data_IF_194241951088
#
_entry.id   IF_194241951088
#
_cell.length_a   1.000
_cell.length_b   1.000
_cell.length_c   1.000
_cell.angle_alpha   90.00
_cell.angle_beta   90.00
_cell.angle_gamma   90.00
#
_symmetry.space_group_name_H-M   'P 1'
#
loop_
_entity.id
_entity.type
_entity.pdbx_description
1 polymer ?
#
# COMPACT_ATOMS: atom_id res chain seq x y z
N UNK A 1 15.26 -5.11 -6.02
CA UNK A 1 16.28 -4.64 -5.45
C UNK A 1 15.45 -4.07 -3.91
N UNK A 2 16.30 -4.55 -2.76
CA UNK A 2 16.08 -4.45 -1.58
C UNK A 2 16.49 -2.84 -1.61
N UNK A 3 16.10 -2.08 -0.76
CA UNK A 3 15.92 -0.31 -0.98
C UNK A 3 17.67 -0.30 -0.14
N UNK A 4 18.41 0.39 -0.90
CA UNK A 4 19.69 0.03 0.13
C UNK A 4 19.30 1.29 1.03
N UNK A 5 19.09 0.60 2.74
CA UNK A 5 19.49 1.40 3.54
C UNK A 5 20.77 1.70 4.35
N UNK A 6 20.44 3.41 4.31
CA UNK A 6 21.73 3.91 4.64
C UNK A 6 21.76 4.85 5.96
N UNK A 7 22.67 4.75 6.82
CA UNK A 7 22.51 5.91 7.81
C UNK A 7 23.67 6.54 7.60
N UNK A 8 23.28 7.64 7.15
CA UNK A 8 23.87 9.27 6.87
C UNK A 8 24.33 10.07 8.10
N UNK A 9 25.32 10.62 8.21
CA UNK A 9 25.65 11.68 9.15
C UNK A 9 26.73 12.93 8.51
N UNK A 10 25.97 13.91 8.73
CA UNK A 10 26.59 14.89 8.16
C UNK A 10 27.45 15.92 9.18
N UNK A 11 29.01 15.31 8.76
CA UNK A 11 30.34 15.53 10.36
C UNK A 11 30.06 17.47 9.82
N UNK A 12 29.66 18.27 8.94
CA UNK A 12 29.44 19.47 8.64
C UNK A 12 28.61 19.76 9.74
N UNK A 13 27.45 19.61 9.86
CA UNK A 13 26.28 20.26 10.46
C UNK A 13 26.80 19.65 12.01
N UNK A 14 27.22 18.53 11.99
CA UNK A 14 27.30 18.23 13.92
C UNK A 14 28.61 18.49 14.35
N UNK A 15 29.77 18.79 14.15
CA UNK A 15 30.59 19.95 14.00
C UNK A 15 30.35 21.21 14.43
N UNK A 16 29.74 22.27 13.46
CA UNK A 16 29.57 23.55 13.23
C UNK A 16 28.51 23.73 14.85
N UNK A 17 27.24 22.54 14.48
CA UNK A 17 26.16 22.93 15.46
C UNK A 17 26.42 22.20 16.91
N UNK A 18 27.66 21.47 16.94
CA UNK A 18 28.20 21.01 18.71
C UNK A 18 27.47 20.32 18.84
N UNK A 19 26.41 19.68 17.99
CA UNK A 19 25.80 18.30 18.35
C UNK A 19 26.57 17.25 19.20
N UNK A 20 26.72 17.01 20.50
CA UNK A 20 27.20 15.60 20.78
C UNK A 20 26.50 14.58 20.98
N UNK A 21 24.85 14.64 20.60
CA UNK A 21 24.39 13.77 20.44
C UNK A 21 24.30 12.91 19.18
N UNK A 22 24.64 13.34 18.03
CA UNK A 22 24.86 12.97 17.19
C UNK A 22 26.03 12.01 16.93
N UNK A 23 26.85 13.06 17.01
CA UNK A 23 28.60 12.71 17.50
C UNK A 23 28.41 11.64 18.10
N UNK A 24 28.12 11.53 19.05
CA UNK A 24 28.34 10.30 19.99
C UNK A 24 27.41 8.84 19.16
N UNK A 25 26.25 8.86 17.95
CA UNK A 25 25.61 7.86 17.99
C UNK A 25 26.86 7.57 16.19
N UNK A 26 27.49 8.71 15.84
CA UNK A 26 28.66 8.38 14.67
C UNK A 26 29.70 7.25 15.54
N UNK A 27 29.72 8.19 15.99
CA UNK A 27 31.13 7.55 17.15
C UNK A 27 30.83 6.12 17.42
N UNK A 28 30.10 5.97 18.26
CA UNK A 28 29.73 4.36 18.49
C UNK A 28 29.21 3.28 17.58
N UNK A 29 28.64 3.88 16.35
CA UNK A 29 28.86 2.82 15.20
C UNK A 29 29.57 2.92 13.89
N UNK A 30 30.63 3.92 14.15
CA UNK A 30 31.41 3.97 12.76
C UNK A 30 32.81 3.64 13.77
N UNK A 31 33.14 3.69 14.98
CA UNK A 31 34.33 3.63 15.84
C UNK A 31 34.95 2.23 15.27
N UNK A 32 36.42 2.15 15.13
CA UNK A 32 37.35 1.50 14.02
C UNK A 32 37.01 -0.04 15.23
N UNK A 33 36.77 -0.22 16.05
CA UNK A 33 36.36 -1.47 16.91
C UNK A 33 35.05 -2.31 16.75
N UNK A 34 33.99 -1.63 15.68
CA UNK A 34 33.04 -2.26 15.52
C UNK A 34 33.24 -2.62 14.01
N UNK A 35 34.08 -2.26 13.17
CA UNK A 35 34.47 -2.72 12.23
C UNK A 35 35.11 -3.95 11.51
N UNK A 36 34.81 -4.86 10.83
CA UNK A 36 35.53 -5.70 10.59
C UNK A 36 37.11 -5.47 10.55
N UNK A 37 38.61 -6.52 11.37
CA UNK A 37 39.44 -6.69 10.83
C UNK A 37 39.76 -6.83 9.39
N UNK A 38 39.60 -8.06 9.06
CA UNK A 38 39.58 -8.67 7.73
C UNK A 38 38.28 -8.62 7.05
N UNK A 39 38.48 -9.00 5.58
CA UNK A 39 37.37 -9.37 4.63
C UNK A 39 36.32 -10.38 5.25
N UNK A 40 36.98 -11.42 5.80
CA UNK A 40 36.75 -12.60 6.23
C UNK A 40 35.96 -13.05 7.71
N UNK A 41 36.23 -11.49 8.30
CA UNK A 41 35.19 -11.18 9.65
C UNK A 41 34.07 -10.53 9.23
N UNK A 42 33.87 -10.12 8.62
CA UNK A 42 32.37 -8.81 7.87
C UNK A 42 31.56 -9.71 8.66
N UNK A 43 30.99 -10.83 8.68
CA UNK A 43 29.77 -11.66 9.15
C UNK A 43 29.89 -11.62 10.98
N UNK A 44 31.20 -11.24 11.32
CA UNK A 44 31.15 -10.84 12.92
C UNK A 44 30.90 -9.35 13.33
N UNK A 45 30.54 -8.71 12.16
CA UNK A 45 30.20 -7.06 12.41
C UNK A 45 29.08 -7.01 13.19
N UNK A 46 29.31 -5.33 13.56
CA UNK A 46 28.01 -5.15 14.74
C UNK A 46 27.22 -4.85 13.80
N UNK A 47 27.31 -4.13 12.62
CA UNK A 47 26.54 -3.52 11.67
C UNK A 47 25.76 -4.68 10.86
N UNK A 48 26.60 -5.65 10.61
CA UNK A 48 25.80 -7.03 9.95
C UNK A 48 24.91 -7.69 11.08
N UNK A 49 25.41 -7.67 12.30
CA UNK A 49 24.46 -8.52 13.28
C UNK A 49 23.13 -7.81 13.45
N UNK A 50 23.49 -6.78 13.16
CA UNK A 50 22.18 -5.91 13.52
C UNK A 50 21.38 -5.48 11.98
N UNK A 51 22.08 -5.81 11.00
CA UNK A 51 21.46 -6.09 9.81
C UNK A 51 20.61 -7.52 9.30
N UNK A 52 21.53 -8.63 9.91
CA UNK A 52 20.23 -10.25 10.07
C UNK A 52 19.78 -9.75 11.18
N UNK A 53 19.67 -9.09 12.43
CA UNK A 53 18.49 -9.32 13.24
C UNK A 53 17.30 -8.50 12.71
N UNK A 54 17.66 -6.81 12.29
CA UNK A 54 16.63 -6.74 11.19
C UNK A 54 15.70 -7.54 9.92
N UNK A 55 16.71 -8.62 9.30
CA UNK A 55 15.24 -9.17 8.68
C UNK A 55 14.83 -10.36 9.47
N UNK A 56 15.53 -10.82 10.36
CA UNK A 56 15.01 -12.03 11.51
C UNK A 56 13.79 -11.37 11.74
N UNK A 57 14.11 -9.97 12.34
CA UNK A 57 12.75 -9.49 12.84
C UNK A 57 11.40 -9.11 11.88
N UNK A 58 11.99 -8.85 10.85
CA UNK A 58 10.64 -8.61 9.91
C UNK A 58 10.13 -9.64 9.44
N UNK A 59 10.76 -10.59 9.29
CA UNK A 59 10.14 -11.95 9.22
C UNK A 59 9.15 -12.53 10.22
N UNK A 60 9.68 -12.61 11.21
CA UNK A 60 8.91 -12.74 12.39
C UNK A 60 7.89 -11.74 12.57
N UNK A 61 7.71 -10.63 12.53
CA UNK A 61 6.42 -9.62 12.18
C UNK A 61 5.73 -9.75 11.33
N UNK A 62 5.96 -9.95 10.15
CA UNK A 62 5.31 -10.63 9.01
C UNK A 62 4.34 -11.65 9.19
N UNK A 63 4.92 -13.11 9.85
CA UNK A 63 3.86 -14.38 10.11
C UNK A 63 2.64 -14.02 11.54
N UNK A 64 3.27 -13.09 12.47
CA UNK A 64 2.53 -12.31 13.56
C UNK A 64 1.37 -11.56 13.32
N UNK A 65 1.67 -10.45 11.73
CA UNK A 65 0.62 -9.57 11.24
C UNK A 65 0.20 -10.76 10.45
N UNK A 66 0.02 -11.45 9.98
CA UNK A 66 -1.04 -12.68 9.15
C UNK A 66 -1.80 -13.00 10.36
N UNK A 67 -1.26 -13.68 10.94
CA UNK A 67 -2.03 -14.02 11.90
C UNK A 67 -2.76 -13.00 12.84
N UNK A 68 -2.64 -12.10 12.95
CA UNK A 68 -3.35 -10.36 13.37
C UNK A 68 -4.25 -9.81 12.48
N UNK A 69 -3.98 -10.43 11.41
CA UNK A 69 -5.03 -10.03 9.92
C UNK A 69 -6.14 -11.06 9.86
N UNK A 70 -5.79 -11.87 10.17
CA UNK A 70 -7.06 -13.24 10.07
C UNK A 70 -7.59 -12.96 11.60
N UNK A 71 -7.34 -12.99 12.27
CA UNK A 71 -8.27 -12.59 13.96
C UNK A 71 -9.07 -11.19 13.53
N UNK A 72 -8.42 -9.79 12.67
CA UNK A 72 -8.67 -8.81 12.89
C UNK A 72 -10.15 -9.23 11.87
N UNK A 73 -10.01 -9.72 10.74
CA UNK A 73 -11.09 -10.20 9.54
C UNK A 73 -12.36 -10.97 10.51
N UNK A 74 -11.91 -11.77 11.16
CA UNK A 74 -12.87 -12.82 12.01
C UNK A 74 -13.41 -11.77 12.91
N UNK A 75 -13.18 -10.99 13.23
CA UNK A 75 -13.25 -10.06 14.42
C UNK A 75 -14.64 -9.05 13.69
N UNK A 76 -14.02 -8.08 12.61
CA UNK A 76 -15.15 -7.17 11.86
C UNK A 76 -15.96 -7.99 11.57
N UNK A 77 -16.28 -9.19 10.53
CA UNK A 77 -16.83 -9.90 9.78
C UNK A 77 -17.88 -10.58 11.07
N UNK A 78 -17.77 -10.73 11.92
CA UNK A 78 -18.63 -10.82 12.92
C UNK A 78 -19.31 -9.75 14.08
N UNK A 79 -18.39 -8.94 13.80
CA UNK A 79 -19.03 -7.60 14.86
C UNK A 79 -19.98 -7.00 13.45
N UNK A 80 -20.05 -6.40 12.38
CA UNK A 80 -20.66 -6.39 11.42
C UNK A 80 -22.04 -7.26 11.68
N UNK A 81 -22.16 -8.55 11.08
CA UNK A 81 -22.92 -9.66 11.56
C UNK A 81 -23.66 -9.57 12.62
N UNK A 82 -23.29 -9.22 13.88
CA UNK A 82 -24.35 -9.49 14.80
C UNK A 82 -24.46 -7.67 15.01
N UNK A 83 -23.99 -6.94 14.50
CA UNK A 83 -24.57 -5.68 14.96
C UNK A 83 -26.11 -5.46 14.85
N UNK A 84 -27.12 -4.52 15.57
CA UNK A 84 -28.53 -4.50 15.08
C UNK A 84 -28.45 -3.59 13.89
N UNK A 85 -28.03 -3.07 13.51
CA UNK A 85 -28.06 -1.78 12.33
C UNK A 85 -28.01 -2.58 10.81
N UNK A 86 -27.11 -3.97 11.08
CA UNK A 86 -26.94 -4.31 9.96
C UNK A 86 -27.71 -5.61 9.35
N UNK A 87 -29.33 -5.43 9.47
CA UNK A 87 -30.31 -6.17 9.35
C UNK A 87 -30.40 -6.50 7.97
N UNK A 88 -30.01 -5.23 6.89
CA UNK A 88 -30.01 -5.54 5.35
C UNK A 88 -28.76 -6.12 4.87
N UNK A 89 -27.75 -6.08 5.93
CA UNK A 89 -26.72 -7.08 5.18
C UNK A 89 -26.60 -8.52 5.42
N UNK A 90 -27.29 -8.93 6.43
CA UNK A 90 -27.98 -10.24 6.59
C UNK A 90 -28.99 -10.55 5.93
N UNK A 91 -30.28 -10.01 5.71
CA UNK A 91 -30.75 -10.17 4.71
C UNK A 91 -30.72 -9.97 3.23
N UNK A 92 -29.32 -9.51 2.69
CA UNK A 92 -28.60 -9.90 1.51
C UNK A 92 -27.99 -10.99 1.37
N UNK A 93 -27.28 -11.89 2.47
CA UNK A 93 -26.47 -12.66 2.47
C UNK A 93 -27.51 -14.01 2.30
N UNK A 94 -28.26 -13.82 3.03
CA UNK A 94 -29.45 -14.82 3.41
C UNK A 94 -30.64 -15.05 1.96
N UNK A 95 -30.40 -13.85 1.27
CA UNK A 95 -31.13 -14.29 -0.05
C UNK A 95 -30.38 -14.63 -1.16
N UNK A 96 -29.17 -14.58 -0.99
CA UNK A 96 -28.13 -14.60 -1.83
C UNK A 96 -28.26 -13.72 -3.26
N UNK A 97 -29.39 -12.58 -3.55
CA UNK A 97 -29.31 -11.45 -4.23
C UNK A 97 -28.44 -10.13 -3.76
N UNK A 98 -27.02 -10.45 -4.52
CA UNK A 98 -26.68 -9.29 -4.93
C UNK A 98 -25.16 -9.43 -3.85
N UNK A 99 -25.48 -9.76 -2.87
CA UNK A 99 -24.07 -10.53 -1.73
C UNK A 99 -23.53 -11.82 -1.54
N UNK A 100 -22.78 -12.25 -2.00
CA UNK A 100 -22.21 -13.69 -1.69
C UNK A 100 -21.33 -13.59 -0.50
N UNK A 101 -21.29 -15.00 0.01
CA UNK A 101 -20.06 -14.77 1.51
C UNK A 101 -18.33 -14.07 0.85
N UNK A 102 -18.24 -14.74 -0.37
CA UNK A 102 -16.85 -14.14 -1.03
C UNK A 102 -16.95 -12.68 -1.21
N UNK A 103 -18.03 -11.99 -1.74
CA UNK A 103 -18.55 -10.77 -1.91
C UNK A 103 -18.35 -9.97 -0.96
N UNK A 104 -18.89 -10.60 0.39
CA UNK A 104 -18.90 -9.84 1.80
C UNK A 104 -16.89 -9.69 2.61
N UNK A 105 -16.62 -11.07 2.30
CA UNK A 105 -14.82 -11.42 2.65
C UNK A 105 -13.77 -10.19 1.52
N UNK A 106 -14.58 -10.07 0.58
CA UNK A 106 -13.26 -9.00 -0.35
C UNK A 106 -13.89 -7.65 0.41
N UNK A 107 -15.06 -6.79 0.63
CA UNK A 107 -15.15 -6.31 1.29
C UNK A 107 -14.74 -5.77 2.62
N UNK A 108 -14.59 -6.50 3.49
CA UNK A 108 -13.86 -6.94 4.93
C UNK A 108 -11.72 -6.68 4.66
N UNK A 109 -11.87 -7.83 3.64
CA UNK A 109 -10.53 -7.57 3.08
C UNK A 109 -9.86 -5.92 2.77
N UNK A 110 -10.97 -5.20 1.94
CA UNK A 110 -10.27 -3.70 1.18
C UNK A 110 -10.92 -2.77 2.60
N UNK A 111 -11.53 -3.10 3.72
CA UNK A 111 -11.63 -2.41 4.63
C UNK A 111 -10.18 -2.67 5.67
N UNK A 112 -9.40 -3.72 5.77
CA UNK A 112 -8.33 -3.98 6.24
C UNK A 112 -7.14 -3.25 5.21
N UNK A 113 -7.47 -3.35 4.18
CA UNK A 113 -6.37 -2.91 3.08
C UNK A 113 -6.28 -0.94 3.45
N UNK A 114 -7.77 -0.61 3.72
CA UNK A 114 -7.49 0.92 3.75
C UNK A 114 -6.56 0.92 4.89
N UNK A 115 -7.40 -0.09 6.74
CA UNK A 115 -6.57 0.56 7.53
C UNK A 115 -4.98 -0.01 7.54
N UNK A 116 -4.41 -0.67 6.59
CA UNK A 116 -3.10 -1.25 6.81
C UNK A 116 -2.74 0.10 6.25
N UNK A 117 -3.07 0.38 4.91
CA UNK A 117 -2.61 1.43 3.94
C UNK A 117 -2.30 2.46 4.81
N UNK A 118 -3.26 3.37 5.63
CA UNK A 118 -3.47 4.61 6.41
C UNK A 118 -2.11 4.38 8.00
N UNK A 119 -2.19 3.23 7.88
CA UNK A 119 -0.92 2.93 9.50
C UNK A 119 0.49 3.10 8.41
N UNK A 120 0.57 2.44 7.39
CA UNK A 120 1.76 2.42 6.55
C UNK A 120 2.38 4.03 6.12
N UNK A 121 0.95 5.15 5.30
CA UNK A 121 1.05 6.29 5.08
C UNK A 121 1.56 6.98 6.43
N UNK A 122 0.47 7.04 7.36
CA UNK A 122 1.02 7.58 8.31
C UNK A 122 2.31 7.45 9.01
N UNK A 123 2.99 6.22 9.29
CA UNK A 123 4.18 5.83 9.71
C UNK A 123 5.25 6.26 9.08
N UNK A 124 5.11 6.45 7.44
CA UNK A 124 6.07 7.15 6.95
C UNK A 124 5.91 8.73 6.21
N UNK A 125 4.91 9.33 6.82
CA UNK A 125 4.66 11.07 6.92
C UNK A 125 4.40 11.11 5.00
N UNK A 126 3.84 10.23 4.71
CA UNK A 126 3.24 10.58 3.35
C UNK A 126 2.16 11.17 3.04
N UNK A 127 1.22 11.08 4.18
CA UNK A 127 -0.17 12.05 3.65
C UNK A 127 -0.19 13.14 4.15
N UNK A 128 0.51 14.04 4.54
CA UNK A 128 0.30 15.90 4.74
C UNK A 128 1.21 16.32 3.45
N UNK A 129 0.47 17.01 2.90
CA UNK A 129 1.55 17.78 2.02
C UNK A 129 1.32 19.26 2.03
N UNK A 130 0.77 19.64 2.96
CA UNK A 130 1.10 21.18 3.81
C UNK A 130 2.08 21.48 4.85
N UNK A 131 2.46 22.94 4.66
CA UNK A 131 3.62 23.18 6.05
C UNK A 131 2.99 23.79 6.87
N UNK A 132 1.18 23.68 6.71
CA UNK A 132 0.47 24.08 8.10
C UNK A 132 0.15 23.57 9.25
N UNK A 133 0.90 23.67 10.13
CA UNK A 133 1.47 23.06 11.38
C UNK A 133 0.15 22.71 12.20
N UNK A 134 -1.21 23.36 11.57
CA UNK A 134 -2.23 23.54 12.63
C UNK A 134 -3.11 22.46 11.80
N UNK A 135 -3.48 22.10 10.89
CA UNK A 135 -4.09 21.47 9.81
C UNK A 135 -3.42 19.63 10.32
N UNK A 136 -2.17 19.91 10.20
CA UNK A 136 -1.96 18.89 10.42
C UNK A 136 -1.74 18.27 11.87
N UNK A 137 -2.03 19.48 12.85
CA UNK A 137 -2.16 19.13 14.42
C UNK A 137 -4.06 18.11 14.58
N UNK A 138 -4.93 19.29 13.79
CA UNK A 138 -6.21 18.42 13.69
C UNK A 138 -6.70 17.30 13.14
N UNK A 139 -5.28 16.62 12.28
CA UNK A 139 -5.36 15.50 11.56
C UNK A 139 -4.92 14.73 12.90
N UNK A 140 -4.38 14.78 13.29
CA UNK A 140 -3.29 14.03 14.14
C UNK A 140 -3.68 13.62 15.28
N UNK A 141 -4.69 14.77 15.98
CA UNK A 141 -5.44 14.28 17.04
C UNK A 141 -6.97 14.05 16.71
N UNK A 142 -7.36 13.87 15.69
CA UNK A 142 -8.71 13.41 15.44
C UNK A 142 -9.30 12.28 14.64
N UNK A 143 -8.43 12.68 13.16
CA UNK A 143 -8.45 11.54 12.30
C UNK A 143 -7.31 10.57 12.21
N UNK A 144 -6.45 10.86 12.51
CA UNK A 144 -5.14 9.77 12.55
C UNK A 144 -5.64 8.30 13.05
N UNK A 145 -5.27 7.49 12.37
CA UNK A 145 -5.40 5.67 12.69
C UNK A 145 -4.38 5.66 13.92
N UNK A 146 -3.28 6.60 13.71
CA UNK A 146 -2.49 6.12 15.25
C UNK A 146 -3.14 7.01 16.33
N UNK A 147 -4.30 7.38 16.62
CA UNK A 147 -5.09 7.65 17.71
C UNK A 147 -5.65 6.97 17.38
N UNK A 148 -6.41 6.03 16.89
CA UNK A 148 -7.07 4.36 17.20
C UNK A 148 -6.08 3.59 17.61
N UNK A 149 -4.82 3.79 17.33
CA UNK A 149 -4.21 2.08 17.93
C UNK A 149 -4.01 2.38 19.17
N UNK A 150 -4.03 3.94 19.54
CA UNK A 150 -3.58 4.00 20.65
C UNK A 150 -4.76 3.82 21.49
N UNK A 151 -5.68 3.96 21.10
CA UNK A 151 -7.50 3.67 21.58
C UNK A 151 -7.20 1.94 21.42
N UNK A 152 -7.06 1.40 20.89
CA UNK A 152 -6.97 0.10 20.74
C UNK A 152 -6.12 -0.59 21.85
N UNK A 153 -4.76 0.04 21.96
CA UNK A 153 -3.80 -0.57 23.17
C UNK A 153 -4.65 -0.78 24.43
N UNK A 154 -5.65 0.21 24.90
CA UNK A 154 -6.35 0.28 26.14
C UNK A 154 -7.63 -0.62 26.43
N UNK A 155 -7.10 -1.64 27.14
CA UNK A 155 -8.31 -2.97 27.25
C UNK A 155 -9.53 -2.25 27.59
N UNK A 156 -10.52 -3.31 26.69
CA UNK A 156 -11.24 -3.11 27.12
C UNK A 156 -12.54 -4.30 27.40
N UNK A 157 -13.21 -4.68 27.91
CA UNK A 157 -13.61 -5.97 28.57
C UNK A 157 -15.49 -5.99 28.14
N UNK A 158 -15.95 -4.83 27.73
CA UNK A 158 -17.45 -5.15 27.20
C UNK A 158 -18.17 -4.45 26.58
N UNK A 159 -18.68 -4.79 25.22
CA UNK A 159 -19.73 -4.44 24.57
C UNK A 159 -20.37 -3.35 24.77
N UNK A 160 -20.19 -2.21 24.63
CA UNK A 160 -20.94 -0.35 25.31
C UNK A 160 -22.73 -0.48 24.44
N UNK A 161 -22.49 -1.17 23.24
CA UNK A 161 -23.27 -0.57 22.22
C UNK A 161 -22.77 0.58 21.37
N UNK A 162 -21.91 1.22 21.78
CA UNK A 162 -21.24 2.82 21.28
C UNK A 162 -20.37 2.40 19.08
N UNK A 163 -21.17 3.62 18.39
CA UNK A 163 -20.32 3.45 16.96
C UNK A 163 -19.60 4.39 16.44
N UNK A 164 -19.75 5.67 17.87
CA UNK A 164 -18.53 6.62 16.84
C UNK A 164 -17.23 6.68 16.87
N UNK A 165 -16.81 5.34 16.97
CA UNK A 165 -15.18 5.18 16.55
C UNK A 165 -15.64 4.64 15.27
N UNK A 166 -16.68 3.90 14.77
CA UNK A 166 -16.96 3.61 13.70
C UNK A 166 -17.32 4.60 12.57
N UNK A 167 -17.71 5.41 12.84
CA UNK A 167 -18.29 7.04 12.09
C UNK A 167 -17.27 7.55 11.77
N UNK A 168 -16.50 7.88 13.15
CA UNK A 168 -15.16 8.68 12.76
C UNK A 168 -14.75 7.92 12.11
N UNK A 169 -14.18 6.80 11.86
CA UNK A 169 -13.28 6.01 10.85
C UNK A 169 -14.16 6.04 9.76
N UNK A 170 -15.24 5.93 9.33
CA UNK A 170 -16.13 6.47 8.04
C UNK A 170 -15.68 7.83 7.63
N UNK A 171 -15.49 8.94 8.37
CA UNK A 171 -15.21 10.76 7.66
C UNK A 171 -13.72 10.31 7.50
N UNK A 172 -12.86 9.62 7.95
CA UNK A 172 -11.47 9.70 7.66
C UNK A 172 -11.49 9.00 6.30
N UNK A 173 -12.08 8.08 5.98
CA UNK A 173 -12.23 7.38 4.78
C UNK A 173 -12.09 8.36 3.79
N UNK A 174 -13.52 9.82 3.95
CA UNK A 174 -13.69 10.08 3.21
C UNK A 174 -12.82 11.18 3.20
N UNK A 175 -12.35 11.58 3.91
CA UNK A 175 -10.92 12.94 3.15
C UNK A 175 -10.14 12.75 2.41
N UNK A 176 -10.05 11.17 2.39
CA UNK A 176 -8.58 10.51 0.87
C UNK A 176 -9.90 10.29 0.07
N UNK A 177 -11.15 10.42 -0.13
CA UNK A 177 -11.70 9.73 -1.59
C UNK A 177 -11.24 10.97 -2.46
N UNK A 178 -12.39 11.04 -3.94
CA UNK A 178 -11.92 11.21 -5.08
C UNK A 178 -12.40 12.47 -4.97
N UNK A 179 -13.39 12.72 -3.99
CA UNK A 179 -13.94 14.11 -4.17
C UNK A 179 -12.78 15.77 -3.23
N UNK A 180 -11.62 15.20 -3.25
CA UNK A 180 -10.59 16.24 -2.50
C UNK A 180 -11.06 16.60 -1.31
N UNK A 181 -11.91 16.35 -0.84
CA UNK A 181 -12.61 16.76 0.58
C UNK A 181 -11.14 17.15 1.84
N UNK A 182 -10.27 15.70 1.73
CA UNK A 182 -8.80 16.40 2.76
C UNK A 182 -8.20 17.61 2.73
N UNK A 183 -8.09 18.09 1.33
CA UNK A 183 -7.61 19.57 1.04
C UNK A 183 -7.42 20.43 2.20
N UNK A 184 -8.86 20.31 2.65
CA UNK A 184 -8.98 21.95 3.85
C UNK A 184 -8.14 21.12 5.04
N UNK A 185 -7.59 19.99 4.80
CA UNK A 185 -6.92 19.55 6.17
C UNK A 185 -5.14 19.38 5.85
N UNK A 186 -4.89 20.01 4.37
CA UNK A 186 -3.86 19.45 3.92
C UNK A 186 -3.58 18.40 3.58
N UNK A 187 -4.05 17.23 3.18
CA UNK A 187 -4.44 15.94 2.75
C UNK A 187 -3.85 15.64 1.48
N UNK A 188 -3.39 14.74 1.34
CA UNK A 188 -3.27 14.49 -0.38
C UNK A 188 -4.35 13.03 -0.12
N UNK A 189 -5.00 13.35 -1.52
CA UNK A 189 -6.14 12.44 -1.95
C UNK A 189 -5.07 11.50 -2.40
N UNK A 190 -6.01 10.22 -1.33
CA UNK A 190 -5.60 9.04 -1.51
C UNK A 190 -5.90 7.98 -3.34
N UNK A 191 -6.24 8.93 -4.11
CA UNK A 191 -6.92 7.79 -5.53
C UNK A 191 -6.99 6.70 -5.53
N UNK A 192 -7.59 5.84 -5.78
CA UNK A 192 -7.28 4.79 -6.23
C UNK A 192 -8.43 3.74 -5.86
N UNK A 193 -9.48 2.61 -6.55
CA UNK A 193 -9.95 1.64 -6.06
C UNK A 193 -10.26 1.08 -4.95
N UNK A 194 -9.06 1.58 -4.00
CA UNK A 194 -9.12 1.50 -2.48
C UNK A 194 -9.67 2.40 -1.36
N UNK A 195 -9.86 3.46 -1.77
CA UNK A 195 -10.57 4.73 -0.60
C UNK A 195 -11.98 5.47 -1.92
N UNK A 196 -12.37 5.21 -2.88
CA UNK A 196 -13.36 5.30 -4.03
C UNK A 196 -14.74 4.88 -3.16
N UNK A 197 -16.02 5.94 -3.30
CA UNK A 197 -16.82 5.82 -2.76
C UNK A 197 -18.16 4.71 -3.54
N UNK A 198 -17.55 3.79 -4.09
CA UNK A 198 -17.98 2.30 -4.50
C UNK A 198 -17.86 1.41 -4.20
N UNK A 199 -16.63 1.20 -3.15
CA UNK A 199 -15.82 0.05 -2.75
C UNK A 199 -16.33 -0.75 -1.25
N UNK A 200 -17.04 -0.04 -0.95
CA UNK A 200 -17.34 -0.69 0.97
C UNK A 200 -19.31 -0.49 0.15
N UNK A 201 -19.85 -0.62 -0.57
CA UNK A 201 -21.43 -0.41 -0.80
C UNK A 201 -21.83 -0.90 0.55
N UNK A 202 -21.86 -2.37 1.14
CA UNK A 202 -22.29 -2.64 1.65
C UNK A 202 -22.31 -3.07 3.17
N UNK A 203 -21.11 -2.21 3.64
CA UNK A 203 -20.40 -1.91 5.01
C UNK A 203 -20.60 -0.61 5.26
N UNK A 204 -20.85 0.43 4.56
CA UNK A 204 -21.05 1.31 5.09
C UNK A 204 -22.27 1.99 5.52
N UNK A 205 -23.41 1.14 5.20
CA UNK A 205 -24.66 1.27 5.55
C UNK A 205 -24.77 0.17 7.31
N UNK A 206 -23.66 -0.29 7.21
CA UNK A 206 -23.76 -1.15 8.69
C UNK A 206 -23.16 -0.09 9.86
N UNK A 207 -23.89 -0.74 10.93
CA UNK A 207 -23.14 -0.35 12.38
C UNK A 207 -21.69 -1.51 12.79
N UNK A 208 -21.03 -1.21 13.18
CA UNK A 208 -20.18 -2.15 14.64
C UNK A 208 -20.07 -1.39 16.02
N UNK A 209 -19.97 -2.39 16.94
CA UNK A 209 -19.52 -1.90 18.05
C UNK A 209 -17.76 -1.45 18.40
N UNK A 210 -17.76 -0.48 18.87
CA UNK A 210 -16.44 0.18 19.47
C UNK A 210 -15.42 -1.04 19.81
N UNK A 211 -16.17 -1.84 20.41
CA UNK A 211 -15.65 -3.05 21.16
C UNK A 211 -15.04 -4.04 20.02
N UNK A 212 -15.77 -4.24 18.99
CA UNK A 212 -15.51 -5.11 17.93
C UNK A 212 -14.44 -4.54 17.16
N UNK A 213 -14.65 -3.37 17.04
CA UNK A 213 -13.49 -2.46 15.91
C UNK A 213 -12.18 -1.98 16.54
N UNK A 214 -11.86 -1.38 17.80
CA UNK A 214 -11.06 -1.58 18.85
C UNK A 214 -9.94 -2.97 18.83
N UNK A 215 -10.79 -4.02 19.28
CA UNK A 215 -10.44 -5.47 18.82
C UNK A 215 -9.70 -5.47 17.69
N UNK A 216 -10.46 -5.64 16.55
CA UNK A 216 -9.89 -5.37 14.73
C UNK A 216 -8.40 -4.82 15.09
N UNK A 217 -8.61 -3.71 15.66
CA UNK A 217 -7.10 -2.56 15.09
C UNK A 217 -6.32 -3.37 16.46
N UNK A 218 -6.97 -3.83 17.26
CA UNK A 218 -5.51 -4.18 18.17
C UNK A 218 -5.15 -5.63 17.24
N UNK A 219 -5.67 -6.27 17.28
CA UNK A 219 -5.31 -7.52 16.24
C UNK A 219 -4.12 -7.35 14.82
N UNK A 220 -4.16 -5.82 14.84
CA UNK A 220 -3.56 -5.54 13.49
C UNK A 220 -1.92 -4.30 14.35
N UNK A 221 -2.41 -4.13 15.04
CA UNK A 221 -1.55 -2.95 16.19
C UNK A 221 -0.57 -3.76 16.80
N UNK A 222 -0.80 -4.83 17.63
CA UNK A 222 0.09 -5.31 18.47
C UNK A 222 0.11 -6.61 17.87
N UNK A 223 1.41 -7.56 18.61
CA UNK A 223 1.24 -9.06 18.44
C UNK A 223 2.13 -9.49 19.12
N UNK A 224 2.29 -10.67 19.77
CA UNK A 224 3.06 -11.35 20.95
C UNK A 224 4.17 -11.94 20.44
N UNK A 225 5.46 -11.73 20.77
CA UNK A 225 6.88 -11.71 20.86
C UNK A 225 6.95 -12.64 22.06
N UNK A 226 7.31 -13.87 22.31
CA UNK A 226 8.26 -14.88 23.78
C UNK A 226 7.32 -14.12 24.95
N UNK A 227 6.10 -14.14 24.81
CA UNK A 227 5.19 -13.49 26.00
C UNK A 227 4.87 -11.97 26.03
N UNK A 228 6.02 -11.12 25.63
CA UNK A 228 5.79 -9.71 25.75
C UNK A 228 4.92 -9.21 24.21
N UNK A 229 3.81 -8.40 25.04
CA UNK A 229 3.05 -7.90 23.35
C UNK A 229 3.97 -6.45 23.58
N UNK A 230 4.21 -6.53 21.80
CA UNK A 230 4.85 -5.48 21.13
C UNK A 230 4.33 -4.78 20.19
N UNK A 231 4.37 -3.57 19.35
CA UNK A 231 3.88 -2.79 18.41
C UNK A 231 4.34 -2.94 17.32
N UNK A 232 3.32 -3.41 16.36
CA UNK A 232 4.18 -3.24 14.79
C UNK A 232 4.44 -2.53 14.49
N UNK A 233 5.84 -2.01 13.59
CA UNK A 233 6.53 -1.11 13.39
C UNK A 233 6.16 -0.88 11.58
N UNK A 234 5.20 0.00 11.27
CA UNK A 234 4.61 0.00 9.70
C UNK A 234 5.57 0.75 9.08
N UNK A 235 6.46 1.52 9.60
CA UNK A 235 7.75 2.42 9.32
C UNK A 235 8.81 1.26 8.41
N UNK A 236 9.00 0.13 9.33
CA UNK A 236 9.70 -0.28 8.43
C UNK A 236 9.60 -1.64 8.07
N UNK A 237 8.26 -2.03 7.80
CA UNK A 237 7.72 -3.55 6.82
C UNK A 237 8.08 -2.39 5.36
N UNK A 238 8.54 -3.95 4.56
CA UNK A 238 8.60 -3.64 3.31
C UNK A 238 7.45 -4.28 2.89
N UNK A 239 7.61 -3.73 1.40
CA UNK A 239 6.18 -4.12 0.29
C UNK A 239 6.10 -5.51 0.03
N UNK A 240 7.36 -6.36 0.34
CA UNK A 240 7.30 -8.00 -0.22
C UNK A 240 6.82 -8.58 1.14
N UNK A 241 6.75 -7.88 2.35
CA UNK A 241 6.52 -8.38 3.84
C UNK A 241 4.98 -8.00 3.64
N UNK A 242 4.30 -6.98 3.27
CA UNK A 242 2.76 -6.82 3.02
C UNK A 242 2.43 -7.71 2.09
N UNK A 243 2.80 -7.94 0.89
CA UNK A 243 2.13 -8.74 0.01
C UNK A 243 2.26 -10.17 0.39
N UNK A 244 3.33 -10.82 0.98
CA UNK A 244 3.31 -11.93 1.61
C UNK A 244 2.30 -12.21 2.47
N UNK A 245 1.48 -10.96 3.51
CA UNK A 245 0.56 -11.21 4.41
C UNK A 245 -0.40 -11.30 3.29
N UNK A 246 -0.90 -10.90 2.39
CA UNK A 246 -2.15 -10.72 1.76
C UNK A 246 -2.08 -12.04 0.54
N UNK A 247 -1.15 -12.55 -0.18
CA UNK A 247 -1.12 -14.14 -0.62
C UNK A 247 -1.60 -14.68 0.33
N UNK A 248 -1.18 -15.05 1.57
CA UNK A 248 -1.30 -16.13 2.57
C UNK A 248 -3.06 -15.87 2.72
N UNK A 249 -3.41 -14.91 2.59
CA UNK A 249 -4.92 -14.75 2.97
C UNK A 249 -5.89 -14.87 2.17
N UNK A 250 -4.98 -15.20 1.03
CA UNK A 250 -5.98 -15.60 -0.45
C UNK A 250 -6.16 -17.31 -0.21
N UNK A 251 -5.38 -18.15 1.01
CA UNK A 251 -5.48 -19.12 0.87
C UNK A 251 -6.73 -19.58 1.66
N UNK A 252 -7.53 -18.46 1.93
CA UNK A 252 -8.62 -18.85 2.56
C UNK A 252 -9.84 -18.54 2.28
N UNK A 253 -11.05 -19.39 2.69
CA UNK A 253 -12.68 -19.18 2.36
C UNK A 253 -13.01 -18.66 3.11
N UNK A 254 -14.06 -17.66 2.79
CA UNK A 254 -14.85 -17.88 3.89
C UNK A 254 -15.89 -18.93 3.73
N UNK A 255 -16.74 -18.45 5.27
CA UNK A 255 -17.71 -19.56 5.62
C UNK A 255 -18.64 -18.97 6.80
N UNK A 256 -19.94 -18.60 6.27
CA UNK A 256 -20.74 -17.64 7.10
C UNK A 256 -22.25 -18.95 7.56
N UNK A 257 -21.72 -19.26 8.82
CA UNK A 257 -22.98 -20.41 9.65
C UNK A 257 -23.81 -19.09 10.02
N UNK A 258 -25.30 -19.70 10.24
CA UNK A 258 -26.47 -19.48 10.63
C UNK A 258 -27.12 -20.57 11.88
N UNK A 259 -26.69 -20.34 13.06
CA UNK A 259 -26.67 -20.80 14.26
C UNK A 259 -27.85 -20.22 15.24
N UNK A 260 -29.04 -20.72 15.17
CA UNK A 260 -30.04 -20.40 15.91
C UNK A 260 -30.34 -18.96 16.00
N UNK A 261 -30.32 -17.94 14.30
CA UNK A 261 -30.54 -16.65 14.59
C UNK A 261 -29.12 -16.33 14.54
N UNK A 262 -28.15 -16.39 15.50
CA UNK A 262 -26.95 -15.85 14.91
C UNK A 262 -25.71 -16.39 14.26
N UNK A 263 -25.32 -15.33 13.36
CA UNK A 263 -24.12 -15.26 11.95
C UNK A 263 -23.04 -15.33 12.51
N UNK A 264 -22.41 -16.46 12.28
CA UNK A 264 -21.18 -16.66 12.94
C UNK A 264 -20.44 -16.85 11.40
N UNK A 265 -18.51 -15.82 11.15
CA UNK A 265 -17.97 -15.52 10.08
C UNK A 265 -16.56 -16.16 11.00
N UNK A 266 -16.21 -16.97 9.79
CA UNK A 266 -15.12 -17.91 10.06
C UNK A 266 -14.19 -17.97 8.83
N UNK A 267 -13.64 -18.38 8.71
CA UNK A 267 -12.21 -18.21 7.57
C UNK A 267 -11.80 -19.95 7.36
N UNK A 268 -11.60 -20.69 6.73
CA UNK A 268 -11.68 -21.55 6.33
C UNK A 268 -10.28 -21.75 5.73
N UNK A 269 -9.40 -22.84 6.16
CA UNK A 269 -8.32 -22.72 4.56
C UNK A 269 -8.36 -23.68 3.90
N UNK A 270 -8.67 -23.38 2.66
CA UNK A 270 -8.79 -24.07 1.59
C UNK A 270 -7.71 -24.52 0.38
N UNK A 271 -7.77 -25.53 -0.44
CA UNK A 271 -6.93 -26.24 -1.16
C UNK A 271 -6.70 -25.89 -2.36
N UNK A 272 -7.57 -24.36 -2.71
CA UNK A 272 -7.33 -24.06 -4.14
C UNK A 272 -6.38 -23.28 -4.42
N UNK A 273 -5.19 -23.33 -4.08
CA UNK A 273 -3.89 -22.76 -4.78
C UNK A 273 -3.89 -23.29 -5.80
N UNK A 274 -4.21 -24.47 -5.96
CA UNK A 274 -3.94 -25.21 -7.43
C UNK A 274 -4.38 -24.79 -8.76
N UNK A 275 -6.02 -24.32 -8.26
CA UNK A 275 -6.56 -23.85 -9.18
C UNK A 275 -6.82 -22.30 -9.78
N UNK A 276 -6.09 -21.81 -8.72
CA UNK A 276 -6.53 -20.02 -9.28
C UNK A 276 -4.68 -19.97 -10.17
N UNK A 277 -3.75 -20.34 -9.23
CA UNK A 277 -2.32 -19.91 -10.10
C UNK A 277 -2.02 -18.85 -10.00
N UNK A 278 -2.73 -17.61 -8.76
CA UNK A 278 -2.20 -16.47 -8.38
C UNK A 278 -0.67 -16.61 -7.61
N UNK A 279 0.00 -16.64 -7.76
CA UNK A 279 1.30 -16.27 -6.76
C UNK A 279 1.72 -15.31 -6.68
N UNK A 280 2.45 -14.38 -5.80
CA UNK A 280 3.11 -13.10 -5.55
C UNK A 280 4.62 -13.49 -6.57
N UNK A 281 4.94 -12.64 -7.01
CA UNK A 281 5.97 -12.24 -7.98
C UNK A 281 7.20 -12.22 -7.50
N UNK A 282 8.68 -12.45 -6.91
CA UNK A 282 9.42 -12.14 -6.23
C UNK A 282 9.64 -10.79 -6.81
N UNK A 283 9.95 -9.53 -6.19
CA UNK A 283 10.87 -8.49 -7.09
C UNK A 283 12.34 -8.77 -7.68
N UNK A 284 12.92 -9.77 -7.40
CA UNK A 284 13.66 -9.99 -8.36
C UNK A 284 13.64 -10.63 -9.87
N UNK A 285 12.38 -11.15 -9.83
CA UNK A 285 11.62 -11.90 -11.25
C UNK A 285 10.92 -10.56 -12.11
N UNK A 286 10.57 -10.21 -11.19
CA UNK A 286 9.84 -8.67 -11.62
C UNK A 286 10.66 -7.79 -12.00
N UNK A 287 11.82 -7.57 -11.20
CA UNK A 287 13.08 -6.90 -11.56
C UNK A 287 13.42 -7.21 -13.09
N UNK A 288 13.32 -8.67 -13.47
CA UNK A 288 13.99 -9.18 -14.41
C UNK A 288 13.35 -8.39 -15.71
N UNK A 289 12.05 -8.84 -15.60
CA UNK A 289 11.35 -8.52 -16.52
C UNK A 289 11.13 -7.10 -16.72
N UNK A 290 11.13 -6.36 -16.36
CA UNK A 290 11.62 -4.68 -16.14
C UNK A 290 12.75 -4.70 -17.10
N UNK A 291 13.89 -4.80 -16.43
CA UNK A 291 15.10 -4.87 -17.50
C UNK A 291 15.15 -5.52 -18.77
N UNK A 292 14.16 -6.77 -18.98
CA UNK A 292 14.58 -7.79 -20.55
C UNK A 292 13.39 -6.87 -20.92
N UNK A 293 12.39 -6.41 -20.66
CA UNK A 293 11.24 -6.24 -21.46
C UNK A 293 10.72 -4.80 -21.43
N UNK A 294 10.71 -3.86 -20.38
CA UNK A 294 9.86 -2.55 -20.44
C UNK A 294 11.15 -1.75 -20.86
N UNK A 295 12.28 -2.01 -20.01
CA UNK A 295 13.75 -0.87 -20.01
C UNK A 295 13.81 -0.64 -21.57
N UNK A 296 14.16 -1.67 -22.49
CA UNK A 296 14.17 -1.54 -23.82
C UNK A 296 13.39 -0.74 -24.75
N UNK A 297 11.93 -0.72 -23.89
CA UNK A 297 10.92 -0.05 -25.26
C UNK A 297 11.19 1.58 -24.79
N UNK A 298 11.56 1.77 -23.15
CA UNK A 298 11.44 3.16 -22.85
C UNK A 298 12.81 3.69 -23.62
N UNK A 299 14.10 3.05 -23.86
CA UNK A 299 14.74 3.57 -24.69
C UNK A 299 14.82 3.81 -26.00
N UNK A 300 13.82 3.00 -26.66
CA UNK A 300 13.85 3.17 -27.77
C UNK A 300 12.49 4.16 -28.50
N UNK A 301 11.87 4.13 -27.23
CA UNK A 301 10.87 5.30 -27.12
C UNK A 301 11.49 7.05 -27.05
N UNK A 302 12.78 6.80 -26.15
CA UNK A 302 13.40 8.65 -25.55
C UNK A 302 14.52 8.19 -27.29
N UNK A 303 14.86 7.50 -27.66
CA UNK A 303 15.48 7.36 -28.51
C UNK A 303 14.84 8.17 -30.03
N UNK A 304 13.48 7.71 -30.40
CA UNK A 304 12.31 8.51 -31.16
C UNK A 304 12.48 9.44 -31.22
N UNK A 305 12.11 9.79 -29.53
CA UNK A 305 11.77 11.26 -28.90
C UNK A 305 12.63 12.11 -29.39
N UNK A 306 14.31 12.28 -29.25
CA UNK A 306 15.08 12.77 -29.35
C UNK A 306 15.58 13.11 -31.00
N UNK A 307 14.95 11.94 -31.65
CA UNK A 307 15.24 11.54 -32.97
C UNK A 307 14.25 12.70 -33.90
N UNK A 308 13.18 12.64 -33.33
CA UNK A 308 12.06 13.69 -33.88
C UNK A 308 12.38 15.29 -33.50
N UNK A 309 13.09 15.60 -32.25
CA UNK A 309 13.07 16.89 -31.74
C UNK A 309 14.70 17.14 -32.70
N UNK A 310 15.29 16.24 -32.60
CA UNK A 310 16.52 16.97 -33.68
C UNK A 310 16.09 16.52 -35.02
N UNK A 311 14.99 16.13 -35.78
CA UNK A 311 14.38 16.41 -36.68
C UNK A 311 13.42 17.79 -36.53
N UNK A 312 12.94 18.05 -35.60
CA UNK A 312 12.40 19.40 -35.35
C UNK A 312 13.13 20.56 -35.49
N UNK A 313 14.18 20.04 -35.34
CA UNK A 313 15.42 21.65 -35.45
C UNK A 313 16.55 21.66 -36.81
N UNK A 314 15.97 20.84 -37.69
CA UNK A 314 16.33 20.55 -38.76
C UNK A 314 15.58 21.57 -39.69
N UNK A 315 14.10 21.57 -39.80
CA UNK A 315 12.75 22.18 -40.56
C UNK A 315 12.93 23.79 -39.52
N UNK A 316 13.94 24.78 -40.66
CA UNK A 316 13.46 26.04 -40.67
C UNK A 316 13.43 27.12 -39.32
N UNK A 317 14.32 27.31 -38.83
CA UNK A 317 14.49 28.59 -38.18
C UNK A 317 14.70 30.23 -39.36
N UNK A 318 13.59 30.07 -40.18
CA UNK A 318 13.03 31.37 -40.81
C UNK A 318 11.49 31.71 -40.65
N UNK A 319 11.35 31.90 -39.39
CA UNK A 319 10.39 33.03 -39.33
C UNK A 319 10.81 34.09 -38.08
N UNK A 320 11.28 35.07 -38.15
CA UNK A 320 10.79 36.06 -37.30
C UNK A 320 10.82 36.51 -35.55
N UNK A 321 11.69 36.38 -35.42
CA UNK A 321 11.62 37.15 -33.82
C UNK A 321 10.41 37.19 -32.93
N UNK A 322 10.80 36.42 -32.22
CA UNK A 322 10.51 36.45 -30.34
C UNK A 322 10.87 35.85 -29.29
N UNK A 323 12.09 36.32 -28.70
CA UNK A 323 13.05 35.95 -27.54
C UNK A 323 12.60 34.78 -26.64
N UNK A 324 13.31 33.33 -26.99
CA UNK A 324 13.10 32.55 -25.57
C UNK A 324 14.44 32.28 -25.71
N UNK A 325 15.46 32.61 -24.30
CA UNK A 325 16.63 32.27 -24.52
C UNK A 325 16.64 30.41 -23.92
N UNK A 326 17.60 30.16 -24.01
CA UNK A 326 17.57 28.28 -23.79
C UNK A 326 18.97 28.31 -23.42
N UNK A 327 19.74 28.48 -22.60
CA UNK A 327 20.83 28.25 -22.34
C UNK A 327 21.22 26.51 -21.96
N UNK A 328 22.35 26.08 -23.28
CA UNK A 328 22.96 25.20 -23.34
C UNK A 328 23.30 24.02 -21.87
N UNK A 329 23.13 22.83 -22.11
CA UNK A 329 23.80 21.76 -21.47
C UNK A 329 24.87 20.92 -22.11
N UNK A 330 26.39 20.46 -22.40
CA UNK A 330 27.01 19.80 -22.87
C UNK A 330 26.60 18.54 -22.22
N UNK A 331 26.89 17.91 -22.89
CA UNK A 331 27.03 16.01 -22.38
C UNK A 331 28.66 16.12 -22.20
N UNK A 332 28.98 15.83 -20.78
CA UNK A 332 30.56 15.07 -20.98
C UNK A 332 30.44 13.69 -20.10
N UNK A 333 31.21 12.42 -20.88
CA UNK A 333 31.04 11.52 -20.03
C UNK A 333 32.50 11.09 -19.81
N UNK A 334 33.07 10.77 -18.41
CA UNK A 334 33.92 10.13 -17.88
C UNK A 334 34.26 10.25 -16.34
N UNK A 335 34.21 8.75 -15.70
CA UNK A 335 34.98 8.45 -14.49
C UNK A 335 35.19 9.00 -13.24
N UNK A 336 34.51 9.05 -12.19
CA UNK A 336 34.77 9.14 -10.70
C UNK A 336 34.69 10.27 -10.61
N UNK A 337 33.58 9.96 -9.18
CA UNK A 337 33.47 10.81 -8.03
C UNK A 337 32.42 12.25 -8.15
N UNK A 338 31.07 12.53 -7.93
CA UNK A 338 30.94 13.76 -7.46
C UNK A 338 29.33 14.06 -6.53
N UNK A 339 29.45 13.66 -5.19
CA UNK A 339 28.72 14.03 -3.98
C UNK A 339 28.07 15.18 -4.90
N UNK A 340 26.72 15.44 -4.78
CA UNK A 340 25.97 16.67 -4.78
C UNK A 340 24.56 16.79 -4.26
N UNK A 341 24.77 16.95 -2.85
CA UNK A 341 23.13 16.77 -2.43
C UNK A 341 22.76 18.85 -2.57
N UNK A 342 21.56 18.93 -3.25
CA UNK A 342 20.41 19.22 -1.97
C UNK A 342 18.83 18.59 -3.19
N UNK A 343 18.88 17.77 -2.47
CA UNK A 343 17.22 17.32 -3.61
C UNK A 343 16.34 18.07 -2.32
N UNK A 344 15.82 19.20 -3.19
CA UNK A 344 14.40 19.93 -2.71
C UNK A 344 13.85 18.46 -3.59
N UNK A 345 12.60 18.31 -2.59
CA UNK A 345 11.28 17.32 -3.19
C UNK A 345 11.49 16.96 -4.51
N UNK A 346 11.72 15.36 -4.45
CA UNK A 346 10.99 14.18 -5.51
C UNK A 346 9.70 13.70 -4.59
N UNK A 347 8.69 13.97 -4.73
CA UNK A 347 7.64 13.46 -4.37
C UNK A 347 7.48 11.62 -4.59
N UNK A 348 7.56 11.29 -3.25
CA UNK A 348 7.45 9.97 -2.90
C UNK A 348 6.25 9.57 -3.63
N UNK A 349 6.20 9.18 -4.89
CA UNK A 349 4.66 9.09 -5.53
C UNK A 349 4.88 7.20 -5.64
N UNK A 350 5.96 6.50 -5.60
CA UNK A 350 6.11 5.44 -6.38
C UNK A 350 5.21 4.20 -5.50
N UNK A 351 5.15 4.55 -3.95
CA UNK A 351 4.68 3.70 -3.05
C UNK A 351 2.77 3.66 -3.07
N UNK A 352 2.24 4.78 -4.18
CA UNK A 352 0.79 5.19 -4.76
C UNK A 352 0.50 4.28 -5.68
N UNK A 353 1.58 3.67 -6.85
CA UNK A 353 1.30 3.47 -7.99
C UNK A 353 1.44 1.83 -7.71
N UNK A 354 1.94 1.29 -6.87
CA UNK A 354 1.73 -0.25 -6.56
C UNK A 354 0.47 -0.78 -6.01
N UNK A 355 -0.10 0.01 -5.02
CA UNK A 355 -1.17 -0.14 -5.05
C UNK A 355 -2.50 0.02 -5.73
N UNK A 356 -2.62 0.56 -6.74
CA UNK A 356 -3.18 0.65 -7.44
C UNK A 356 -3.24 -0.46 -8.96
N UNK A 357 -2.18 -0.68 -8.97
CA UNK A 357 -1.71 -2.30 -9.98
C UNK A 357 -2.60 -3.45 -9.69
N UNK A 358 -2.24 -3.61 -8.16
CA UNK A 358 -2.48 -4.76 -7.54
C UNK A 358 -3.86 -4.95 -7.59
N UNK A 359 -5.14 -3.97 -7.30
CA UNK A 359 -6.24 -4.17 -7.13
C UNK A 359 -6.86 -3.85 -8.49
N UNK A 360 -6.32 -3.34 -9.35
CA UNK A 360 -6.59 -4.07 -10.95
C UNK A 360 -6.99 -5.09 -11.39
N UNK A 361 -5.74 -6.09 -11.15
CA UNK A 361 -5.61 -7.54 -11.38
C UNK A 361 -6.80 -8.41 -10.38
N UNK A 362 -7.86 -7.85 -9.70
CA UNK A 362 -8.42 -8.42 -8.83
C UNK A 362 -10.28 -8.33 -10.32
N UNK A 363 -9.79 -7.59 -10.98
CA UNK A 363 -11.15 -6.71 -11.97
C UNK A 363 -10.94 -7.90 -13.16
N UNK A 364 -9.66 -8.68 -13.24
CA UNK A 364 -9.89 -10.02 -15.08
C UNK A 364 -10.36 -10.91 -14.82
N UNK A 365 -10.63 -11.22 -13.50
CA UNK A 365 -11.48 -12.81 -13.11
C UNK A 365 -12.85 -12.88 -13.94
N UNK A 366 -12.93 -12.14 -14.39
CA UNK A 366 -14.43 -11.77 -15.50
C UNK A 366 -14.99 -11.94 -17.28
N UNK A 367 -13.54 -12.11 -17.47
CA UNK A 367 -13.69 -12.61 -18.99
C UNK A 367 -12.95 -13.83 -19.37
N UNK A 368 -14.02 -14.96 -19.22
CA UNK A 368 -13.07 -16.36 -19.68
C UNK A 368 -14.60 -17.01 -19.26
N UNK A 369 -15.67 -18.08 -19.68
CA UNK A 369 -15.60 -19.00 -20.57
C UNK A 369 -16.60 -18.76 -21.37
N UNK A 370 -17.06 -18.83 -22.34
CA UNK A 370 -18.20 -19.36 -23.18
C UNK A 370 -17.91 -19.84 -24.61
N UNK A 371 -17.00 -20.93 -24.67
CA UNK A 371 -16.37 -21.02 -26.29
C UNK A 371 -17.74 -21.92 -26.85
N UNK A 372 -18.53 -21.92 -27.38
CA UNK A 372 -19.52 -23.35 -28.20
C UNK A 372 -19.05 -23.19 -29.41
N UNK A 373 -17.98 -23.66 -29.98
CA UNK A 373 -18.26 -24.01 -31.33
C UNK A 373 -19.18 -24.56 -32.25
N UNK A 374 -19.98 -24.39 -33.38
CA UNK A 374 -20.19 -24.97 -34.61
C UNK A 374 -20.30 -24.05 -35.45
N UNK A 375 -19.40 -24.43 -36.31
CA UNK A 375 -19.59 -24.67 -38.09
C UNK A 375 -20.41 -23.43 -38.94
N UNK A 376 -20.21 -22.70 -40.00
CA UNK A 376 -20.85 -22.75 -41.03
C UNK A 376 -19.87 -21.37 -42.11
N UNK A 377 -19.55 -22.22 -43.03
CA UNK A 377 -19.33 -21.04 -43.89
C UNK A 377 -20.76 -20.21 -44.52
N UNK A 378 -20.41 -19.00 -45.25
CA UNK A 378 -21.21 -18.63 -46.02
C UNK A 378 -21.17 -16.50 -46.01
N UNK A 379 -20.38 -16.47 -47.27
CA UNK A 379 -20.71 -15.38 -48.13
C UNK A 379 -21.09 -14.26 -47.31
N UNK A 380 -21.01 -12.43 -47.36
CA UNK A 380 -21.28 -11.60 -48.31
C UNK A 380 -20.47 -10.07 -48.29
N UNK A 381 -20.41 -9.75 -49.04
CA UNK A 381 -19.45 -8.72 -50.10
C UNK A 381 -20.40 -7.31 -49.29
N UNK A 382 -19.80 -6.21 -48.26
CA UNK A 382 -20.38 -4.85 -47.96
C UNK A 382 -19.60 -4.09 -48.78
N UNK A 383 -20.09 -3.06 -50.18
CA UNK A 383 -19.99 -2.18 -50.64
C UNK A 383 -20.21 -0.87 -49.72
N UNK A 384 -19.03 -0.07 -49.90
CA UNK A 384 -19.30 1.18 -49.14
C UNK A 384 -19.95 1.91 -50.07
N UNK A 385 -21.58 3.02 -49.86
CA UNK A 385 -22.03 3.61 -50.38
C UNK A 385 -22.39 4.96 -49.60
N UNK A 386 -21.60 6.53 -49.37
CA UNK A 386 -21.77 7.79 -49.18
C UNK A 386 -23.53 8.06 -49.95
N UNK A 387 -23.83 8.86 -49.04
CA UNK A 387 -24.55 10.17 -49.44
C UNK A 387 -25.34 10.66 -47.84
N UNK A 388 -25.01 12.03 -48.24
CA UNK A 388 -25.33 13.04 -47.78
C UNK A 388 -27.11 12.97 -47.96
N UNK A 389 -28.09 13.59 -47.07
CA UNK A 389 -28.93 14.73 -46.96
C UNK A 389 -28.76 15.27 -46.08
#
# INVERSE_FOLDING_TARGET
MTRLTYIEFDLEQILNGENFAEFGLFYRLFHRSRLPQTADDADKCLLEYYHQESLQQGGRVRDRLRDGVEKALIQLGNGFLQHRDSENLRQKLATGNGLNEIGYYRQLLRLIYRLLFLMVAESRNLLLIGEDPEKARIYLEYYSIERLRELAERPRYRREGFQDIWQGLRVTFKLFDEDWRGQILGLSPLNGDLFGSQTLTDLDDCGIDNYDLLTAIRCLSLYEDKGQTRRVNYAALDVEELGSVYESLLDFHPQIKQNQGIYEFNLVFGSDRKTTGSYYTPPQLVQQLIKTALEPVIEEKLRQAEKKTANSNNYELQTTNSKFQITNYELRITNYELRIIPIKHKSNRSCLWFWTFFISSSKTHRKGISESKNRGISTSTRTFTSSCA
#
